data_IF_748864045413
#
_entry.id   IF_748864045413
#
_cell.length_a   1.000
_cell.length_b   1.000
_cell.length_c   1.000
_cell.angle_alpha   90.00
_cell.angle_beta   90.00
_cell.angle_gamma   90.00
#
_symmetry.space_group_name_H-M   'P 1'
#
loop_
_entity.id
_entity.type
_entity.pdbx_description
1 polymer ?
#
# COMPACT_ATOMS: atom_id res chain seq x y z
N UNK A 1 0.96 15.54 -8.57
CA UNK A 1 1.58 15.49 -9.99
C UNK A 1 2.35 14.00 -10.03
N UNK A 2 2.64 13.24 -11.40
CA UNK A 2 3.53 12.70 -11.46
C UNK A 2 4.76 12.62 -10.89
N UNK A 3 5.17 11.45 -10.42
CA UNK A 3 6.56 11.71 -9.73
C UNK A 3 6.90 12.65 -8.25
N UNK A 4 5.70 13.36 -7.47
CA UNK A 4 5.82 14.78 -6.52
C UNK A 4 5.79 13.85 -5.27
N UNK A 5 5.52 12.68 -5.06
CA UNK A 5 5.63 11.96 -3.71
C UNK A 5 4.63 12.62 -2.49
N UNK A 6 3.39 13.43 -3.39
CA UNK A 6 2.48 13.84 -2.82
C UNK A 6 0.88 12.47 -2.14
N UNK A 7 1.39 13.04 -0.84
CA UNK A 7 0.20 11.80 -0.30
C UNK A 7 -0.62 13.00 0.27
N UNK A 8 -1.94 13.22 -0.10
CA UNK A 8 -3.18 14.19 0.57
C UNK A 8 -3.84 13.74 1.35
N UNK A 9 -4.64 13.79 2.46
CA UNK A 9 -5.64 13.40 2.95
C UNK A 9 -6.58 14.61 3.31
N UNK A 10 -8.06 14.43 2.76
CA UNK A 10 -8.58 15.74 2.33
C UNK A 10 -9.75 15.75 2.78
N UNK A 11 -10.51 16.68 3.14
CA UNK A 11 -12.09 16.53 3.34
C UNK A 11 -12.14 16.21 4.83
N UNK A 12 -12.84 15.21 5.60
CA UNK A 12 -13.42 14.54 6.82
C UNK A 12 -12.30 13.98 7.44
N UNK A 13 -11.15 13.50 6.55
CA UNK A 13 -10.18 12.40 6.64
C UNK A 13 -9.04 12.99 7.40
N UNK A 14 -8.97 14.24 6.38
CA UNK A 14 -8.31 15.53 7.09
C UNK A 14 -7.92 15.49 9.05
N UNK A 15 -9.28 15.42 9.26
CA UNK A 15 -9.40 15.24 11.15
C UNK A 15 -8.60 14.22 11.82
N UNK A 16 -8.36 13.37 10.90
CA UNK A 16 -7.56 11.96 11.34
C UNK A 16 -6.42 11.84 11.07
N UNK A 17 -5.65 12.39 10.63
CA UNK A 17 -4.19 12.67 10.27
C UNK A 17 -3.32 14.05 10.00
N UNK A 18 -2.22 13.69 10.26
CA UNK A 18 -1.12 15.76 9.68
C UNK A 18 -0.56 15.44 9.05
N UNK A 19 0.39 16.19 8.48
CA UNK A 19 1.25 16.70 8.02
C UNK A 19 2.69 16.07 8.93
N UNK A 20 3.12 14.74 8.15
CA UNK A 20 4.14 14.13 8.64
C UNK A 20 3.92 12.82 9.47
N UNK A 21 2.70 12.40 9.45
CA UNK A 21 2.13 11.19 10.07
C UNK A 21 2.83 10.13 8.91
N UNK A 22 2.92 9.21 9.18
CA UNK A 22 3.36 7.75 8.69
C UNK A 22 1.95 6.93 8.31
N UNK A 23 2.02 6.73 7.32
CA UNK A 23 0.46 6.46 7.02
C UNK A 23 0.82 4.93 6.00
N UNK A 24 -0.11 3.95 6.01
CA UNK A 24 -0.15 2.89 4.96
C UNK A 24 -1.76 3.21 4.20
N UNK A 25 -1.44 2.69 3.25
CA UNK A 25 -2.68 3.20 2.19
C UNK A 25 -2.33 1.48 1.53
N UNK A 26 -4.09 0.79 1.18
CA UNK A 26 -4.22 -0.29 1.35
C UNK A 26 -5.52 -0.07 0.43
N UNK A 27 -5.24 -1.27 -0.89
CA UNK A 27 -6.85 -1.44 -1.96
C UNK A 27 -7.03 -2.88 -1.49
N UNK A 28 -8.11 -3.44 -1.58
CA UNK A 28 -8.71 -4.75 -1.38
C UNK A 28 -9.69 -4.81 -2.47
N UNK A 29 -10.18 -6.15 -2.54
CA UNK A 29 -10.23 -6.80 -3.67
C UNK A 29 -11.11 -8.23 -3.46
N UNK A 30 -12.24 -8.11 -4.12
CA UNK A 30 -12.75 -9.49 -3.99
C UNK A 30 -11.92 -10.92 -5.04
N UNK A 31 -12.37 -12.04 -4.07
CA UNK A 31 -11.30 -13.25 -4.60
C UNK A 31 -12.27 -14.56 -4.59
N UNK A 32 -12.17 -15.40 -5.15
CA UNK A 32 -13.01 -16.65 -5.00
C UNK A 32 -12.14 -17.47 -4.49
N UNK A 33 -12.41 -18.38 -3.91
CA UNK A 33 -11.45 -19.35 -3.16
C UNK A 33 -10.34 -20.06 -3.69
N UNK A 34 -10.04 -20.02 -5.11
CA UNK A 34 -9.65 -20.64 -6.21
C UNK A 34 -8.47 -20.03 -6.55
N UNK A 35 -8.68 -18.61 -6.25
CA UNK A 35 -8.56 -17.35 -6.89
C UNK A 35 -6.85 -17.27 -5.60
N UNK A 36 -7.71 -17.24 -4.06
CA UNK A 36 -6.39 -17.07 -3.13
C UNK A 36 -5.46 -17.38 -3.42
N UNK A 37 -4.74 -18.52 -3.78
CA UNK A 37 -3.18 -19.01 -3.73
C UNK A 37 -2.47 -18.68 -4.82
N UNK A 38 -3.43 -18.03 -5.97
CA UNK A 38 -2.74 -17.36 -6.94
C UNK A 38 -2.38 -15.72 -6.85
N UNK A 39 -3.42 -14.93 -5.59
CA UNK A 39 -3.58 -13.90 -6.03
C UNK A 39 -1.95 -13.19 -5.21
N UNK A 40 -1.41 -12.25 -5.83
CA UNK A 40 0.47 -11.55 -5.21
C UNK A 40 -0.19 -10.40 -5.07
N UNK A 41 -0.32 -9.45 -3.55
CA UNK A 41 -0.71 -8.18 -3.17
C UNK A 41 0.97 -7.71 -4.02
N UNK A 42 0.77 -6.90 -4.52
CA UNK A 42 1.81 -5.42 -5.13
C UNK A 42 2.05 -4.57 -3.64
N UNK A 43 3.40 -4.53 -3.08
CA UNK A 43 3.70 -4.06 -2.00
C UNK A 43 4.75 -2.76 -2.48
N UNK A 44 4.16 -1.54 -2.15
CA UNK A 44 5.41 -0.64 -2.53
C UNK A 44 6.07 -0.78 -1.07
N UNK A 45 7.01 -0.53 -0.67
CA UNK A 45 8.19 -0.02 0.39
C UNK A 45 8.78 1.40 -0.10
N UNK A 46 8.03 2.55 0.53
CA UNK A 46 9.43 3.83 0.36
C UNK A 46 9.74 4.34 1.15
N UNK A 47 10.56 4.61 0.58
CA UNK A 47 11.98 5.61 1.03
C UNK A 47 11.12 6.68 1.63
N UNK A 48 12.42 7.73 2.37
CA UNK A 48 12.40 9.40 2.05
C UNK A 48 11.30 10.15 1.04
N UNK A 49 11.06 10.89 1.80
CA UNK A 49 10.19 11.83 0.63
C UNK A 49 9.08 10.99 0.21
N UNK A 50 8.60 9.88 0.11
CA UNK A 50 7.79 8.98 -0.22
C UNK A 50 8.45 8.84 -2.03
N UNK A 51 9.71 8.41 -1.79
CA UNK A 51 10.13 7.98 -3.30
C UNK A 51 10.36 6.73 -3.14
N UNK A 52 9.54 5.74 -3.92
CA UNK A 52 9.27 3.96 -4.46
C UNK A 52 10.79 4.12 -4.46
N UNK A 53 10.70 2.47 -3.07
CA UNK A 53 12.20 2.25 -2.79
C UNK A 53 11.98 0.73 -3.68
N UNK A 54 11.41 0.27 -3.23
CA UNK A 54 10.83 -1.53 -3.61
C UNK A 54 9.66 -1.53 -3.68
N UNK A 55 9.33 -2.53 -4.92
CA UNK A 55 8.21 -3.11 -5.35
C UNK A 55 8.18 -4.55 -5.32
N UNK A 56 7.66 -5.44 -4.12
CA UNK A 56 7.25 -6.50 -4.33
C UNK A 56 6.23 -7.33 -4.28
N UNK A 57 5.95 -8.39 -4.89
CA UNK A 57 4.58 -9.44 -5.00
C UNK A 57 4.62 -10.19 -3.80
N UNK A 58 3.40 -10.01 -2.95
CA UNK A 58 3.79 -10.63 -1.60
C UNK A 58 2.26 -11.45 -1.44
N UNK A 59 2.27 -12.72 -1.12
CA UNK A 59 1.42 -13.57 -1.15
C UNK A 59 1.44 -14.15 0.58
N UNK A 60 0.34 -14.20 1.58
CA UNK A 60 0.26 -15.13 2.84
C UNK A 60 1.20 -16.63 2.65
N UNK A 61 0.66 -17.35 1.26
CA UNK A 61 1.36 -18.51 0.83
C UNK A 61 2.31 -18.97 0.78
N UNK A 62 3.46 -17.44 0.46
CA UNK A 62 5.03 -17.99 0.72
C UNK A 62 5.69 -17.89 1.25
N UNK A 63 5.19 -17.77 2.69
CA UNK A 63 6.18 -17.52 4.02
C UNK A 63 6.54 -19.57 3.98
N UNK A 64 7.09 -19.67 5.20
CA UNK A 64 7.42 -20.90 5.51
C UNK A 64 6.59 -20.99 6.44
N UNK A 65 5.07 -21.77 7.15
CA UNK A 65 4.56 -22.13 8.21
C UNK A 65 5.06 -22.36 9.43
#
# INVERSE_FOLDING_TARGET
KPGSGEIGINGAAAHLAHVGDLVIICAYCFLDREELPHHRARVVLVEEGNRVGQVLLKTPFDEPA
#
